data_IF_235193306410
#
_entry.id   IF_235193306410
#
_cell.length_a   1.000
_cell.length_b   1.000
_cell.length_c   1.000
_cell.angle_alpha   90.00
_cell.angle_beta   90.00
_cell.angle_gamma   90.00
#
_symmetry.space_group_name_H-M   'P 1'
#
loop_
_entity.id
_entity.type
_entity.pdbx_description
1 polymer ?
#
# COMPACT_ATOMS: atom_id res chain seq x y z
N UNK A 1 11.20 1.64 14.21
CA UNK A 1 12.39 0.96 12.49
C UNK A 1 11.30 1.65 11.60
N UNK A 2 12.02 2.21 10.63
CA UNK A 2 11.10 2.62 9.38
C UNK A 2 10.44 1.26 8.37
N UNK A 3 9.68 1.11 7.96
CA UNK A 3 9.15 0.62 6.92
C UNK A 3 10.02 0.05 5.87
N UNK A 4 9.84 1.55 5.36
CA UNK A 4 11.15 1.62 3.81
C UNK A 4 12.48 0.80 4.31
N UNK A 5 13.08 1.35 5.31
CA UNK A 5 14.07 0.37 5.13
C UNK A 5 14.53 -1.18 5.71
N UNK A 6 13.19 -1.50 6.51
CA UNK A 6 13.01 -2.76 6.32
C UNK A 6 12.63 -3.57 4.71
N UNK A 7 12.03 -3.15 4.48
CA UNK A 7 11.53 -3.52 2.81
C UNK A 7 12.93 -3.71 2.18
N UNK A 8 13.55 -1.94 2.09
CA UNK A 8 15.01 -2.53 0.92
C UNK A 8 16.04 -3.43 1.48
N UNK A 9 15.87 -3.50 3.22
CA UNK A 9 17.45 -4.52 3.37
C UNK A 9 16.54 -6.03 2.91
N UNK A 10 15.29 -6.34 2.74
CA UNK A 10 15.04 -7.39 2.56
C UNK A 10 14.73 -8.01 1.17
N UNK A 11 14.62 -6.55 0.25
CA UNK A 11 14.91 -6.89 -0.98
C UNK A 11 16.41 -7.16 -1.33
N UNK A 12 17.22 -6.22 -0.88
CA UNK A 12 18.43 -6.55 -1.24
C UNK A 12 19.18 -7.98 -0.72
N UNK A 13 18.71 -8.58 -0.12
CA UNK A 13 18.87 -9.74 0.65
C UNK A 13 18.05 -10.98 -0.73
N UNK A 14 16.92 -10.93 -1.07
CA UNK A 14 16.53 -11.47 -1.94
C UNK A 14 17.11 -11.17 -3.35
N UNK A 15 18.00 -10.30 -3.28
CA UNK A 15 19.26 -10.35 -4.57
C UNK A 15 18.02 -9.42 -5.87
N UNK A 16 17.36 -7.94 -5.24
CA UNK A 16 17.12 -7.20 -6.39
C UNK A 16 18.35 -6.18 -6.45
N UNK A 17 18.31 -5.39 -7.43
CA UNK A 17 19.45 -4.30 -7.74
C UNK A 17 18.15 -2.96 -7.13
N UNK A 18 19.18 -2.07 -6.48
CA UNK A 18 19.37 -0.76 -6.08
C UNK A 18 18.11 0.12 -6.89
N UNK A 19 18.53 0.19 -7.81
CA UNK A 19 17.44 0.92 -9.47
C UNK A 19 16.00 0.25 -9.22
N UNK A 20 15.74 -1.15 -9.30
CA UNK A 20 14.47 -1.96 -9.02
C UNK A 20 13.94 -1.97 -7.67
N UNK A 21 14.42 -1.61 -6.53
CA UNK A 21 14.11 -1.13 -5.47
C UNK A 21 13.32 0.09 -5.53
N UNK A 22 14.23 1.04 -5.97
CA UNK A 22 13.91 2.65 -6.14
C UNK A 22 12.55 2.47 -7.02
N UNK A 23 12.38 2.02 -7.80
CA UNK A 23 11.57 2.61 -9.08
C UNK A 23 10.35 1.52 -8.06
N UNK A 24 10.13 0.28 -7.72
CA UNK A 24 8.97 -0.76 -7.20
C UNK A 24 9.00 -0.19 -6.10
N UNK A 25 9.81 0.38 -4.82
CA UNK A 25 9.18 0.89 -3.58
C UNK A 25 7.66 1.45 -3.35
N UNK A 26 7.62 2.58 -4.10
CA UNK A 26 6.53 3.12 -4.20
C UNK A 26 5.21 2.10 -4.58
N UNK A 27 5.01 1.93 -5.25
CA UNK A 27 4.40 0.60 -5.73
C UNK A 27 3.59 -0.57 -4.56
N UNK A 28 4.84 -1.36 -4.11
CA UNK A 28 4.78 -2.19 -2.97
C UNK A 28 4.37 -1.47 -1.44
N UNK A 29 4.40 -0.41 -1.60
CA UNK A 29 4.37 0.29 -0.28
C UNK A 29 2.30 0.29 -0.28
N UNK A 30 2.09 1.13 -1.43
CA UNK A 30 0.58 1.11 -2.08
C UNK A 30 -0.36 -0.05 -1.85
N UNK A 31 0.27 -1.10 -2.25
CA UNK A 31 -0.35 -2.33 -1.92
C UNK A 31 -0.46 -2.90 -0.28
N UNK A 32 0.80 -2.72 0.52
CA UNK A 32 0.28 -2.72 1.74
C UNK A 32 -0.56 -1.83 2.60
N UNK A 33 -0.30 -1.17 2.12
CA UNK A 33 -1.82 0.17 2.50
C UNK A 33 -3.13 -0.47 1.95
N UNK A 34 -3.16 -0.52 0.95
CA UNK A 34 -4.43 -0.89 0.52
C UNK A 34 -5.05 -2.27 0.86
N UNK A 35 -3.72 -3.12 1.47
CA UNK A 35 -4.27 -4.16 2.42
C UNK A 35 -4.49 -3.82 4.15
N UNK A 36 -3.93 -3.00 4.30
CA UNK A 36 -4.34 -2.39 5.70
C UNK A 36 -5.77 -1.75 5.72
N UNK A 37 -6.08 -1.00 4.71
CA UNK A 37 -7.54 -0.65 4.47
C UNK A 37 -8.40 -1.72 4.27
N UNK A 38 -8.02 -3.30 3.88
CA UNK A 38 -9.15 -4.29 3.98
C UNK A 38 -9.08 -4.74 5.14
N UNK A 39 -8.28 -4.29 6.14
CA UNK A 39 -8.24 -5.23 7.41
C UNK A 39 -8.67 -4.39 8.19
N UNK A 40 -8.66 -3.08 8.33
CA UNK A 40 -9.70 -2.10 8.54
C UNK A 40 -11.02 -1.77 8.64
N UNK A 41 -11.39 -1.81 6.92
CA UNK A 41 -13.13 -2.28 6.97
C UNK A 41 -13.28 -3.39 7.62
N UNK A 42 -12.76 -4.63 8.18
CA UNK A 42 -13.17 -6.30 8.02
C UNK A 42 -13.83 -6.65 7.34
N UNK A 43 -14.10 -6.33 6.17
CA UNK A 43 -14.71 -7.13 5.28
C UNK A 43 -14.30 -7.16 3.73
N UNK A 44 -14.21 -8.11 3.21
CA UNK A 44 -13.75 -8.29 1.57
C UNK A 44 -14.81 -6.69 0.64
N UNK A 45 -13.45 -5.87 0.08
CA UNK A 45 -13.82 -4.83 -0.77
C UNK A 45 -14.15 -5.29 -2.07
N UNK A 46 -15.30 -4.79 -2.29
CA UNK A 46 -16.04 -4.81 -4.23
C UNK A 46 -14.92 -4.76 -5.49
N UNK A 47 -14.95 -4.90 -6.20
CA UNK A 47 -14.11 -4.32 -7.17
C UNK A 47 -14.15 -2.95 -7.75
N UNK A 48 -15.11 -2.12 -7.37
CA UNK A 48 -15.37 -0.80 -7.08
C UNK A 48 -14.68 -0.33 -5.91
N UNK A 49 -14.67 -0.78 -4.73
CA UNK A 49 -13.94 -0.22 -4.02
C UNK A 49 -12.91 -0.49 -3.81
N UNK A 50 -12.46 -1.53 -4.34
CA UNK A 50 -10.55 -1.58 -4.44
C UNK A 50 -10.31 -0.94 -5.84
N UNK A 51 -10.68 -0.32 -6.73
CA UNK A 51 -10.08 0.55 -7.51
C UNK A 51 -10.57 2.08 -7.02
N UNK A 52 -11.48 2.50 -5.80
CA UNK A 52 -11.55 3.61 -5.37
C UNK A 52 -10.17 3.57 -4.59
N UNK A 53 -9.84 2.44 -3.78
CA UNK A 53 -8.73 2.09 -2.36
C UNK A 53 -7.58 3.06 -3.25
N UNK A 54 -6.93 1.94 -4.22
CA UNK A 54 -6.29 2.24 -5.66
C UNK A 54 -5.94 3.53 -5.62
N UNK A 55 -6.60 4.21 -6.20
CA UNK A 55 -6.52 6.01 -6.47
C UNK A 55 -6.58 6.68 -5.85
N UNK A 56 -7.30 6.65 -4.81
CA UNK A 56 -7.03 7.65 -3.33
C UNK A 56 -5.95 7.39 -2.66
N UNK A 57 -5.19 6.15 -2.57
CA UNK A 57 -3.84 6.16 -2.18
C UNK A 57 -2.68 6.28 -2.76
N UNK A 58 -3.18 6.24 -4.68
CA UNK A 58 -2.07 6.90 -5.08
C UNK A 58 -2.19 8.71 -5.80
N UNK A 59 -3.13 8.60 -5.33
CA UNK A 59 -3.84 10.41 -5.15
C UNK A 59 -2.99 11.14 -3.69
N UNK A 60 -2.16 10.23 -2.63
CA UNK A 60 -1.42 10.44 -1.17
C UNK A 60 -2.56 10.35 -0.02
N UNK A 61 -3.89 10.08 -0.15
CA UNK A 61 -4.73 9.89 0.90
C UNK A 61 -3.96 9.10 1.59
N UNK A 62 -4.29 8.80 2.93
CA UNK A 62 -3.82 8.07 4.09
C UNK A 62 -4.92 6.91 4.51
N UNK A 63 -4.21 5.68 4.93
CA UNK A 63 -5.33 4.60 5.15
C UNK A 63 -6.53 4.93 5.43
N UNK A 64 -6.30 6.04 6.77
CA UNK A 64 -7.89 6.48 7.48
C UNK A 64 -8.59 7.02 6.89
N UNK A 65 -8.10 7.93 5.98
CA UNK A 65 -8.48 8.73 5.22
C UNK A 65 -9.84 7.88 4.07
N UNK A 66 -8.82 6.90 3.82
CA UNK A 66 -9.46 5.96 2.56
C UNK A 66 -10.56 5.42 3.26
N UNK A 67 -10.50 4.90 4.77
CA UNK A 67 -11.47 3.65 5.51
C UNK A 67 -12.75 4.85 5.84
N UNK A 68 -12.29 6.02 6.25
CA UNK A 68 -13.52 7.35 6.47
C UNK A 68 -14.54 7.51 5.21
N UNK A 69 -13.56 7.47 4.40
CA UNK A 69 -14.26 7.24 2.90
C UNK A 69 -15.38 6.07 2.61
N UNK A 70 -14.99 4.73 2.52
CA UNK A 70 -15.93 3.75 2.43
C UNK A 70 -16.64 3.08 3.31
N UNK A 71 -16.76 3.85 5.03
CA UNK A 71 -17.94 3.62 5.80
C UNK A 71 -18.76 4.99 5.95
N UNK A 72 -18.40 5.71 4.76
CA UNK A 72 -19.86 6.51 4.51
C UNK A 72 -21.09 5.88 3.50
#
# INVERSE_FOLDING_TARGET
MDIEAILDAALREAGYDADTIGSAMPRILRILEAEDVRIEIGRRLSRKEREYVRLQLELGLSVSEVVAGLRK
#
